data_IF_300656091019
#
_entry.id   IF_300656091019
#
_cell.length_a   1.000
_cell.length_b   1.000
_cell.length_c   1.000
_cell.angle_alpha   90.00
_cell.angle_beta   90.00
_cell.angle_gamma   90.00
#
_symmetry.space_group_name_H-M   'P 1'
#
loop_
_entity.id
_entity.type
_entity.pdbx_description
1 polymer ?
#
# COMPACT_ATOMS: atom_id res chain seq x y z
N UNK A 1 -3.74 31.59 -26.19
CA UNK A 1 -3.26 31.86 -25.04
C UNK A 1 -4.25 32.05 -23.78
N UNK A 2 -4.47 31.46 -22.82
CA UNK A 2 -4.91 31.68 -21.62
C UNK A 2 -4.43 31.12 -20.79
N UNK A 3 -3.44 32.03 -19.54
CA UNK A 3 -2.76 31.24 -18.35
C UNK A 3 -3.89 30.72 -17.72
N UNK A 4 -3.73 29.16 -17.36
CA UNK A 4 -4.05 28.64 -16.24
C UNK A 4 -4.08 28.73 -15.03
N UNK A 5 -4.60 29.35 -13.85
CA UNK A 5 -4.22 30.27 -12.68
C UNK A 5 -4.21 28.59 -12.06
N UNK A 6 -3.45 28.18 -11.40
CA UNK A 6 -3.04 27.24 -10.79
C UNK A 6 -4.09 27.65 -9.27
N UNK A 7 -5.33 27.22 -8.76
CA UNK A 7 -5.86 27.66 -7.42
C UNK A 7 -4.84 27.00 -6.48
N UNK A 8 -4.00 28.06 -5.64
CA UNK A 8 -3.64 27.66 -4.45
C UNK A 8 -4.60 27.30 -3.32
N UNK A 9 -4.88 26.01 -2.44
CA UNK A 9 -5.91 25.68 -1.76
C UNK A 9 -4.88 26.66 -0.44
N UNK A 10 -5.80 27.43 0.14
CA UNK A 10 -5.39 28.09 1.62
C UNK A 10 -4.86 27.22 2.37
N UNK A 11 -3.85 27.61 3.04
CA UNK A 11 -3.59 27.33 4.52
C UNK A 11 -4.10 27.29 5.30
N UNK A 12 -5.28 26.34 6.25
CA UNK A 12 -6.46 27.45 7.22
C UNK A 12 -5.05 27.21 8.15
N UNK A 13 -5.06 28.66 8.76
CA UNK A 13 -4.10 29.11 9.82
C UNK A 13 -4.29 28.09 11.57
N UNK A 14 -3.11 27.86 11.57
CA UNK A 14 -3.07 27.34 12.89
C UNK A 14 -3.71 28.00 13.97
N UNK A 15 -5.18 27.78 14.07
CA UNK A 15 -5.81 27.40 15.35
C UNK A 15 -4.96 27.30 17.01
N UNK A 16 -4.27 28.39 17.40
CA UNK A 16 -3.97 27.80 18.99
C UNK A 16 -4.69 26.97 19.77
N UNK A 17 -4.06 25.46 19.52
CA UNK A 17 -4.85 24.76 20.71
C UNK A 17 -3.90 24.74 21.64
N UNK A 18 -4.58 25.16 23.20
CA UNK A 18 -4.17 25.02 24.42
C UNK A 18 -3.73 23.34 24.36
N UNK A 19 -1.87 23.14 24.64
CA UNK A 19 -1.34 21.77 24.78
C UNK A 19 -2.74 21.15 26.04
N UNK A 20 -3.40 20.35 25.68
CA UNK A 20 -3.91 19.43 26.69
C UNK A 20 -2.55 18.04 27.08
N UNK A 21 -2.53 17.65 28.33
CA UNK A 21 -1.58 17.16 28.71
C UNK A 21 -1.46 15.83 27.58
N UNK A 22 0.29 15.93 27.32
CA UNK A 22 0.48 14.87 25.69
C UNK A 22 0.35 13.96 26.15
N UNK A 23 -0.73 13.06 25.36
CA UNK A 23 -0.82 11.28 25.37
C UNK A 23 0.28 11.14 25.00
N UNK A 24 0.94 9.72 25.40
CA UNK A 24 2.24 9.53 25.26
C UNK A 24 2.07 9.29 23.77
N UNK A 25 3.25 9.75 23.39
CA UNK A 25 3.07 9.50 21.57
C UNK A 25 3.33 8.01 21.38
N UNK A 26 2.55 7.44 20.50
CA UNK A 26 2.70 6.31 20.03
C UNK A 26 3.79 5.99 18.97
N UNK A 27 4.29 4.53 19.53
CA UNK A 27 5.99 4.04 18.51
C UNK A 27 5.16 3.65 17.18
N UNK A 28 6.19 4.26 15.85
CA UNK A 28 6.04 3.56 14.79
C UNK A 28 6.67 1.99 14.79
N UNK A 29 6.04 1.59 14.27
CA UNK A 29 6.14 -0.01 13.68
C UNK A 29 6.95 -0.57 12.38
N UNK A 30 7.76 -0.48 12.17
CA UNK A 30 8.09 -0.59 10.67
C UNK A 30 7.73 -2.06 10.18
N UNK A 31 7.39 -2.22 8.85
CA UNK A 31 7.28 -3.38 8.67
C UNK A 31 7.86 -3.74 7.15
N UNK A 32 8.60 -4.65 7.00
CA UNK A 32 9.66 -4.72 5.34
C UNK A 32 8.85 -5.86 4.84
N UNK A 33 8.29 -5.67 3.48
CA UNK A 33 7.70 -6.69 2.56
C UNK A 33 8.55 -6.85 1.37
N UNK A 34 8.71 -7.71 1.07
CA UNK A 34 9.30 -8.57 -0.43
C UNK A 34 10.89 -7.95 -0.45
N UNK A 35 11.50 -8.26 0.96
CA UNK A 35 13.17 -8.08 0.93
C UNK A 35 13.48 -8.26 -0.15
N UNK A 36 13.93 -8.88 -0.14
CA UNK A 36 14.82 -9.82 -1.92
C UNK A 36 14.15 -10.90 -2.64
N UNK A 37 14.70 -10.94 -3.80
CA UNK A 37 14.08 -12.37 -4.33
C UNK A 37 15.47 -13.05 -4.84
N UNK A 38 16.42 -12.64 -4.42
CA UNK A 38 18.37 -12.98 -4.99
C UNK A 38 19.27 -12.75 -3.89
N UNK A 39 19.70 -13.70 -4.06
CA UNK A 39 21.32 -13.06 -2.68
C UNK A 39 21.82 -11.97 -3.28
N UNK A 40 22.30 -11.76 -4.72
CA UNK A 40 22.55 -10.42 -4.74
C UNK A 40 21.60 -8.70 -4.08
N UNK A 41 20.38 -9.30 -3.89
CA UNK A 41 19.41 -7.89 -3.68
C UNK A 41 19.55 -8.08 -1.82
N UNK A 42 20.29 -8.38 -1.26
CA UNK A 42 20.75 -8.56 0.31
C UNK A 42 21.56 -7.30 0.59
N UNK A 43 22.43 -6.81 -0.65
CA UNK A 43 23.11 -5.57 -0.06
C UNK A 43 22.59 -4.10 -0.21
N UNK A 44 21.38 -4.48 -0.90
CA UNK A 44 20.26 -3.25 -0.98
C UNK A 44 19.35 -3.42 -0.02
N UNK A 45 19.27 -4.55 0.48
CA UNK A 45 17.99 -4.71 1.77
C UNK A 45 18.85 -3.91 2.96
N UNK A 46 20.27 -4.50 2.77
CA UNK A 46 21.33 -4.08 4.26
C UNK A 46 21.25 -2.16 4.23
N UNK A 47 21.30 -1.76 3.03
CA UNK A 47 21.13 -0.17 3.43
C UNK A 47 19.35 0.03 4.02
N UNK A 48 18.72 -0.52 3.82
CA UNK A 48 16.95 -0.09 4.36
C UNK A 48 17.22 -0.32 5.76
N UNK A 49 17.66 -1.47 5.65
CA UNK A 49 17.56 -1.87 7.59
C UNK A 49 18.89 -1.14 7.91
N UNK A 50 20.04 -0.42 7.77
CA UNK A 50 20.74 0.58 8.11
C UNK A 50 20.14 1.52 8.33
N UNK A 51 19.05 2.26 7.51
CA UNK A 51 18.55 3.29 7.79
C UNK A 51 17.26 3.20 8.39
N UNK A 52 16.76 1.71 8.77
CA UNK A 52 16.03 1.62 9.52
C UNK A 52 16.38 1.65 11.13
N UNK A 53 17.01 0.93 11.20
CA UNK A 53 18.37 1.16 12.47
C UNK A 53 18.88 1.99 13.03
N UNK A 54 19.05 2.85 12.17
CA UNK A 54 19.33 4.17 12.55
C UNK A 54 17.81 5.11 13.36
N UNK A 55 16.64 5.11 12.71
CA UNK A 55 15.61 5.39 12.95
C UNK A 55 14.95 4.90 14.39
N UNK A 56 15.58 3.59 14.59
CA UNK A 56 15.12 2.85 15.51
C UNK A 56 16.46 2.81 16.80
N UNK A 57 17.22 3.61 16.12
CA UNK A 57 17.94 4.00 17.43
C UNK A 57 17.39 5.16 18.55
N UNK A 58 16.24 5.49 18.32
CA UNK A 58 15.03 5.99 18.87
C UNK A 58 14.02 5.06 19.31
N UNK A 59 13.99 3.93 20.28
CA UNK A 59 13.25 3.50 20.98
C UNK A 59 12.24 3.41 21.80
N UNK A 60 12.13 4.83 21.91
CA UNK A 60 10.71 5.53 22.29
C UNK A 60 10.01 6.14 20.86
N UNK A 61 10.76 6.17 19.66
CA UNK A 61 9.56 6.55 18.41
C UNK A 61 9.99 5.34 17.74
N UNK A 62 10.74 4.22 17.57
CA UNK A 62 10.32 3.13 17.00
C UNK A 62 10.33 1.94 17.24
N UNK A 63 9.43 1.10 16.96
CA UNK A 63 9.61 -0.56 17.70
C UNK A 63 10.71 -0.77 16.68
N UNK A 64 11.01 -2.93 17.13
CA UNK A 64 11.80 -3.18 16.65
C UNK A 64 10.95 -3.98 15.01
N UNK A 65 11.78 -3.30 13.78
CA UNK A 65 11.13 -3.87 12.46
C UNK A 65 10.53 -5.55 12.33
N UNK A 66 9.64 -5.39 11.74
CA UNK A 66 9.27 -7.07 11.05
C UNK A 66 9.61 -6.99 10.28
N UNK A 67 10.46 -7.90 9.55
CA UNK A 67 10.29 -8.41 8.21
C UNK A 67 10.09 -9.60 7.80
N UNK A 68 8.89 -9.53 6.31
CA UNK A 68 8.30 -10.60 5.98
C UNK A 68 8.69 -11.38 4.81
N UNK A 69 9.43 -12.40 4.79
CA UNK A 69 9.97 -12.95 3.79
C UNK A 69 9.96 -14.59 3.21
N UNK A 70 8.71 -14.64 2.35
CA UNK A 70 8.29 -16.29 1.95
C UNK A 70 9.44 -16.88 2.21
N UNK A 71 8.35 -18.32 2.29
CA UNK A 71 9.73 -19.35 2.90
C UNK A 71 10.43 -20.29 1.53
N UNK A 72 10.16 -19.83 0.32
CA UNK A 72 10.99 -20.13 -0.84
C UNK A 72 12.32 -19.56 -0.40
N UNK A 73 12.10 -18.39 -0.42
CA UNK A 73 13.36 -17.35 -0.45
C UNK A 73 13.88 -17.30 1.04
N UNK A 74 13.14 -17.96 1.81
CA UNK A 74 13.81 -18.11 3.40
C UNK A 74 14.77 -19.22 3.47
N UNK A 75 14.34 -20.41 2.72
CA UNK A 75 15.34 -21.86 2.70
C UNK A 75 16.11 -21.91 1.83
N UNK A 76 16.41 -21.03 0.48
CA UNK A 76 17.14 -20.55 -0.11
C UNK A 76 18.50 -19.36 0.14
N UNK A 77 17.67 -19.03 0.85
CA UNK A 77 18.69 -18.40 1.64
C UNK A 77 19.51 -18.86 3.39
N UNK A 78 19.25 -19.96 3.61
CA UNK A 78 19.42 -20.49 5.02
C UNK A 78 20.50 -20.36 5.04
N UNK A 79 21.53 -20.88 3.93
CA UNK A 79 23.65 -20.95 3.87
C UNK A 79 24.20 -19.81 4.10
N UNK A 80 23.05 -18.55 3.69
CA UNK A 80 24.06 -17.53 3.37
C UNK A 80 24.11 -16.73 4.63
N UNK A 81 25.92 -16.72 4.77
CA UNK A 81 26.05 -15.41 6.03
C UNK A 81 25.24 -14.04 6.05
N UNK A 82 25.34 -13.41 5.08
CA UNK A 82 24.69 -11.71 5.07
C UNK A 82 23.15 -12.22 5.41
N UNK A 83 22.62 -12.93 4.94
CA UNK A 83 21.48 -13.36 5.27
C UNK A 83 21.03 -14.16 7.26
N UNK A 84 22.13 -14.86 7.63
CA UNK A 84 22.23 -15.24 8.77
C UNK A 84 22.25 -13.74 10.19
N UNK A 85 23.56 -12.64 9.29
CA UNK A 85 23.13 -11.80 9.83
C UNK A 85 22.02 -10.61 10.19
N UNK A 86 21.29 -11.14 9.42
CA UNK A 86 20.21 -10.18 9.25
C UNK A 86 19.30 -10.59 10.72
N UNK A 87 19.48 -9.30 11.94
CA UNK A 87 18.98 -9.42 12.81
C UNK A 87 17.49 -8.73 13.25
N UNK A 88 17.19 -8.98 12.24
CA UNK A 88 15.30 -8.08 11.86
C UNK A 88 14.66 -9.44 11.95
N UNK A 89 13.80 -9.77 12.83
CA UNK A 89 12.27 -10.61 12.92
C UNK A 89 12.26 -10.82 11.53
N UNK A 90 11.77 -11.62 11.00
CA UNK A 90 11.47 -12.20 9.90
C UNK A 90 10.26 -13.68 9.94
N UNK A 91 9.30 -13.63 9.25
CA UNK A 91 8.13 -14.10 9.02
C UNK A 91 8.03 -14.85 8.10
N UNK A 92 8.33 -16.21 8.09
CA UNK A 92 7.97 -17.07 6.64
C UNK A 92 7.06 -17.04 6.32
N UNK A 93 6.75 -17.02 5.20
CA UNK A 93 5.13 -17.51 4.74
C UNK A 93 4.83 -18.29 3.67
N UNK A 94 4.10 -19.36 3.84
CA UNK A 94 3.57 -20.45 3.17
C UNK A 94 2.91 -20.34 1.73
N UNK A 95 3.59 -20.57 0.84
CA UNK A 95 2.96 -20.24 -0.64
C UNK A 95 2.42 -22.13 -1.24
N UNK A 96 1.40 -22.42 -0.90
CA UNK A 96 0.61 -23.75 -1.26
C UNK A 96 -0.15 -23.41 -2.47
N UNK A 97 -0.51 -22.28 -3.16
CA UNK A 97 -2.05 -22.51 -4.19
C UNK A 97 -1.46 -22.13 -5.39
N UNK A 98 -2.27 -22.36 -6.10
CA UNK A 98 -2.59 -22.44 -7.76
C UNK A 98 -1.96 -21.10 -8.00
N UNK A 99 -2.54 -19.94 -7.52
CA UNK A 99 -2.05 -18.46 -7.75
C UNK A 99 -1.35 -17.39 -6.86
N UNK A 100 0.01 -18.48 -6.84
CA UNK A 100 1.17 -18.23 -5.53
C UNK A 100 1.51 -17.25 -5.18
N UNK A 101 1.80 -16.02 -6.16
CA UNK A 101 2.19 -15.09 -6.08
C UNK A 101 1.26 -13.94 -5.56
N UNK A 102 -0.13 -14.41 -5.87
CA UNK A 102 -1.46 -13.12 -5.32
C UNK A 102 -1.29 -13.58 -3.34
N UNK A 103 -1.49 -15.08 -3.30
CA UNK A 103 -1.68 -14.97 -1.97
C UNK A 103 -0.70 -15.07 -0.93
N UNK A 104 0.80 -15.15 -1.67
CA UNK A 104 1.85 -14.89 -1.02
C UNK A 104 2.00 -13.13 -0.39
N UNK A 105 1.63 -12.45 -1.17
CA UNK A 105 1.99 -11.05 -1.34
C UNK A 105 1.03 -10.70 -0.20
N UNK A 106 -0.58 -10.89 -0.16
CA UNK A 106 -1.46 -11.34 0.57
C UNK A 106 -1.50 -11.74 2.43
N UNK A 107 -0.74 -13.25 2.13
CA UNK A 107 -0.24 -13.48 3.77
C UNK A 107 1.27 -12.41 3.80
N UNK A 108 2.13 -12.09 3.26
CA UNK A 108 3.18 -11.11 4.03
C UNK A 108 2.70 -10.18 4.38
N UNK A 109 1.93 -9.43 3.76
CA UNK A 109 1.04 -8.14 4.63
C UNK A 109 0.44 -8.18 5.94
N UNK A 110 -0.64 -9.46 5.77
CA UNK A 110 -1.05 -9.88 7.37
C UNK A 110 -0.64 -10.23 8.01
N UNK A 111 0.60 -11.28 7.61
CA UNK A 111 1.48 -11.60 8.80
C UNK A 111 2.32 -10.71 8.99
N UNK A 112 2.63 -9.87 8.56
CA UNK A 112 3.48 -8.99 9.14
C UNK A 112 3.16 -7.74 9.66
N UNK A 113 2.04 -7.20 9.51
CA UNK A 113 1.21 -5.99 9.84
C UNK A 113 0.56 -6.83 11.64
N UNK A 114 0.03 -8.27 11.30
CA UNK A 114 -0.14 -8.60 12.07
C UNK A 114 0.06 -9.15 13.36
N UNK A 115 1.76 -9.88 13.12
CA UNK A 115 2.66 -9.90 14.42
C UNK A 115 3.14 -8.45 15.00
N UNK A 116 2.81 -6.97 14.44
CA UNK A 116 3.40 -6.03 14.48
C UNK A 116 2.07 -5.77 15.23
N UNK A 117 1.00 -5.78 15.02
CA UNK A 117 0.19 -5.14 15.93
C UNK A 117 -0.18 -6.14 16.90
N UNK A 118 0.12 -7.31 17.08
CA UNK A 118 0.10 -8.13 18.07
C UNK A 118 1.06 -7.67 19.55
N UNK A 119 2.44 -6.58 18.96
CA UNK A 119 3.14 -6.48 19.87
C UNK A 119 3.02 -4.61 20.59
N UNK A 120 1.98 -4.04 19.46
CA UNK A 120 2.08 -2.71 19.56
C UNK A 120 0.77 -2.42 20.65
N UNK A 121 0.73 -1.20 21.07
CA UNK A 121 -0.31 -0.69 21.74
C UNK A 121 -1.04 1.00 20.74
N UNK A 122 -2.31 0.77 21.84
CA UNK A 122 -3.77 1.36 21.37
C UNK A 122 -3.17 2.68 20.09
N UNK A 123 -2.21 3.68 20.67
CA UNK A 123 -1.34 4.94 19.99
C UNK A 123 -0.53 4.58 18.80
N UNK A 124 -0.22 3.57 19.03
CA UNK A 124 1.08 2.88 17.72
C UNK A 124 0.92 2.82 16.00
N UNK A 125 1.43 3.22 15.31
CA UNK A 125 1.35 3.72 14.42
C UNK A 125 2.05 2.21 13.33
N UNK A 126 1.49 1.91 12.23
CA UNK A 126 2.17 0.54 11.43
C UNK A 126 2.21 0.89 9.99
N UNK A 127 3.57 0.56 9.68
CA UNK A 127 4.04 1.41 8.65
C UNK A 127 4.98 0.38 7.88
N UNK A 128 4.45 -0.15 6.78
CA UNK A 128 4.55 -0.71 5.56
C UNK A 128 5.41 -0.62 4.59
N UNK A 129 6.57 -1.05 4.37
CA UNK A 129 7.43 -0.66 3.81
C UNK A 129 7.88 -1.28 2.58
N UNK A 130 7.76 -1.44 0.95
CA UNK A 130 8.29 -2.37 0.07
C UNK A 130 9.30 -2.36 0.12
N UNK A 131 10.50 -3.60 0.01
CA UNK A 131 11.84 -3.55 0.10
C UNK A 131 12.30 -4.01 -0.80
N UNK A 132 11.40 -4.19 -2.33
CA UNK A 132 12.03 -4.62 -3.73
C UNK A 132 12.10 -3.17 -4.48
N UNK A 133 12.18 -2.34 -3.60
CA UNK A 133 12.50 -0.96 -4.66
C UNK A 133 13.91 -0.20 -4.39
N UNK A 134 14.44 0.22 -5.54
CA UNK A 134 15.79 0.41 -5.84
C UNK A 134 16.27 1.76 -4.79
N UNK A 135 16.66 1.56 -3.39
CA UNK A 135 16.83 2.38 -2.85
C UNK A 135 18.26 2.55 -2.64
N UNK A 136 19.07 1.87 -3.56
CA UNK A 136 20.37 1.95 -3.49
C UNK A 136 21.09 2.81 -4.73
N UNK A 137 19.67 3.34 -5.66
CA UNK A 137 20.05 4.46 -6.55
C UNK A 137 20.37 6.01 -5.76
N UNK A 138 20.82 6.89 -6.32
CA UNK A 138 21.19 8.42 -5.66
C UNK A 138 19.22 8.51 -5.57
N UNK A 139 18.26 8.45 -6.45
CA UNK A 139 17.07 8.93 -6.19
C UNK A 139 16.17 7.90 -5.10
N UNK A 140 16.76 6.67 -4.73
CA UNK A 140 16.22 5.60 -3.60
C UNK A 140 16.69 6.02 -2.62
N UNK A 141 17.84 6.67 -2.51
CA UNK A 141 18.48 7.43 -1.23
C UNK A 141 17.86 8.71 -1.02
N UNK A 142 17.27 9.35 -1.64
CA UNK A 142 16.37 10.70 -1.58
C UNK A 142 15.39 10.74 -0.89
N UNK A 143 14.27 9.48 -1.67
CA UNK A 143 13.35 8.68 -0.91
C UNK A 143 13.60 8.70 0.37
N UNK A 144 14.35 7.37 0.74
CA UNK A 144 14.99 7.02 2.07
C UNK A 144 14.88 7.81 2.67
N UNK A 145 15.88 9.10 3.09
CA UNK A 145 16.09 10.29 3.33
C UNK A 145 14.94 10.72 4.34
N UNK A 146 13.92 10.85 4.05
CA UNK A 146 12.34 11.40 3.61
C UNK A 146 11.07 10.61 4.25
N UNK A 147 11.74 9.29 3.86
CA UNK A 147 10.45 8.42 3.73
C UNK A 147 9.87 7.78 5.48
N UNK A 148 10.30 8.60 6.57
CA UNK A 148 10.02 8.32 7.65
C UNK A 148 8.64 9.14 7.89
N UNK A 149 9.13 10.29 7.22
CA UNK A 149 7.83 11.43 7.00
C UNK A 149 6.32 10.66 7.05
N UNK A 150 6.14 9.79 6.16
CA UNK A 150 5.28 8.85 5.98
C UNK A 150 4.60 8.71 7.02
N UNK A 151 4.77 7.87 7.94
CA UNK A 151 4.40 7.58 9.81
C UNK A 151 4.05 8.59 10.38
N UNK A 152 5.28 9.60 10.61
CA UNK A 152 4.87 10.84 11.48
C UNK A 152 3.78 11.58 11.32
N UNK A 153 3.64 11.74 10.13
CA UNK A 153 2.37 12.29 9.63
C UNK A 153 0.98 12.32 10.11
N UNK A 154 0.99 10.82 10.31
CA UNK A 154 -0.37 10.44 11.16
C UNK A 154 -0.14 10.49 12.65
N UNK A 155 0.85 10.67 13.34
CA UNK A 155 1.46 10.81 14.74
C UNK A 155 1.13 12.59 14.69
N UNK A 156 1.23 13.51 14.16
CA UNK A 156 1.71 15.17 13.95
C UNK A 156 0.28 15.29 13.47
N UNK A 157 -0.36 14.94 12.90
CA UNK A 157 -1.76 15.22 12.67
C UNK A 157 -2.82 14.88 12.73
N UNK A 158 -2.60 13.49 13.75
CA UNK A 158 -3.76 12.34 14.56
C UNK A 158 -4.43 12.12 13.13
N UNK A 159 -4.28 11.77 12.13
CA UNK A 159 -4.73 10.78 11.19
C UNK A 159 -4.51 9.30 11.36
N UNK A 160 -5.75 8.86 10.28
CA UNK A 160 -5.43 7.48 10.78
C UNK A 160 -5.11 6.45 9.66
N UNK A 161 -4.82 7.27 8.21
CA UNK A 161 -3.98 6.20 7.41
C UNK A 161 -3.58 7.19 6.36
N UNK A 162 -2.21 7.39 6.07
CA UNK A 162 -1.25 7.41 5.31
C UNK A 162 -1.04 7.16 4.12
N UNK A 163 -1.51 7.59 2.86
CA UNK A 163 -1.04 6.28 1.99
C UNK A 163 0.34 7.53 1.31
N UNK A 164 1.27 6.70 0.85
CA UNK A 164 2.41 6.99 0.04
C UNK A 164 2.15 6.95 -1.40
N UNK A 165 2.41 7.78 -1.76
CA UNK A 165 2.08 8.30 -3.53
C UNK A 165 3.27 8.27 -4.39
N UNK A 166 3.62 7.22 -5.19
CA UNK A 166 5.06 7.18 -6.14
C UNK A 166 4.38 7.92 -7.19
N UNK A 167 5.40 9.05 -7.69
CA UNK A 167 5.68 9.70 -8.55
C UNK A 167 6.14 9.01 -9.73
N UNK A 168 5.31 8.90 -11.05
CA UNK A 168 5.56 8.60 -12.05
C UNK A 168 5.35 8.95 -13.85
N UNK A 169 6.41 8.19 -14.12
CA UNK A 169 5.91 9.16 -15.68
C UNK A 169 4.51 8.56 -16.15
N UNK A 170 4.00 9.68 -17.06
CA UNK A 170 2.96 9.49 -17.57
C UNK A 170 2.08 7.70 -18.49
N UNK A 171 3.07 7.39 -19.02
CA UNK A 171 3.57 6.56 -19.59
C UNK A 171 3.89 5.12 -19.14
N UNK A 172 4.04 5.28 -17.06
CA UNK A 172 4.79 3.88 -16.82
C UNK A 172 3.07 2.92 -16.71
N UNK A 173 3.99 1.77 -16.94
CA UNK A 173 2.38 0.41 -16.87
C UNK A 173 2.07 0.75 -16.08
N UNK A 174 2.76 0.72 -14.76
CA UNK A 174 1.55 0.70 -13.41
C UNK A 174 0.50 1.89 -13.50
N UNK A 175 1.23 2.98 -13.83
CA UNK A 175 -0.12 4.08 -13.70
C UNK A 175 -0.98 4.15 -14.45
N UNK A 176 -0.98 3.92 -15.79
CA UNK A 176 -1.85 3.35 -16.95
C UNK A 176 -2.88 2.30 -16.18
N UNK A 177 -2.48 1.06 -15.62
CA UNK A 177 -3.28 0.17 -14.72
C UNK A 177 -3.87 0.92 -13.82
N UNK A 178 -3.49 1.74 -13.64
CA UNK A 178 -4.13 2.06 -11.90
C UNK A 178 -5.18 3.35 -12.60
N UNK A 179 -4.69 4.18 -13.50
CA UNK A 179 -6.20 5.03 -14.01
C UNK A 179 -6.92 4.27 -14.99
N UNK A 180 -6.56 3.43 -16.06
CA UNK A 180 -7.61 3.06 -16.59
C UNK A 180 -8.15 1.78 -16.10
N UNK A 181 -7.28 1.21 -15.51
CA UNK A 181 -8.44 -0.41 -14.80
C UNK A 181 -8.74 0.15 -13.44
N UNK A 182 -7.75 0.40 -12.84
CA UNK A 182 -8.11 0.38 -11.08
C UNK A 182 -9.21 1.51 -10.81
N UNK A 183 -9.40 2.62 -11.38
CA UNK A 183 -9.84 4.03 -10.70
C UNK A 183 -10.93 3.73 -12.10
N UNK A 184 -11.59 3.76 -13.23
CA UNK A 184 -12.24 2.84 -13.97
C UNK A 184 -13.32 1.79 -13.36
N UNK A 185 -12.91 1.03 -12.66
CA UNK A 185 -13.74 -0.43 -12.23
C UNK A 185 -13.91 0.49 -10.59
N UNK A 186 -13.13 1.20 -10.10
CA UNK A 186 -14.14 1.48 -8.70
C UNK A 186 -14.97 2.76 -8.84
N UNK A 187 -14.90 3.64 -9.80
CA UNK A 187 -15.77 4.81 -10.69
C UNK A 187 -17.26 3.56 -10.73
N UNK A 188 -16.99 2.64 -11.30
CA UNK A 188 -18.07 1.49 -11.61
C UNK A 188 -18.91 1.12 -10.37
N UNK A 189 -17.81 0.67 -9.31
CA UNK A 189 -18.74 0.05 -8.13
C UNK A 189 -18.71 0.40 -7.15
N UNK A 190 -18.38 1.98 -7.01
CA UNK A 190 -17.99 2.67 -6.34
C UNK A 190 -17.69 3.75 -6.15
N UNK A 191 -19.03 4.66 -7.05
CA UNK A 191 -18.77 6.01 -7.43
C UNK A 191 -18.38 7.46 -6.67
N UNK A 192 -18.81 7.19 -5.32
CA UNK A 192 -18.28 8.45 -4.39
C UNK A 192 -17.37 7.86 -4.13
N UNK A 193 -16.96 7.22 -3.53
CA UNK A 193 -15.54 6.73 -2.18
C UNK A 193 -14.54 6.98 -3.81
N UNK A 194 -14.89 6.44 -4.82
CA UNK A 194 -13.56 6.76 -5.79
C UNK A 194 -13.53 7.99 -5.72
N UNK A 195 -14.32 8.58 -6.12
CA UNK A 195 -13.86 11.06 -5.96
C UNK A 195 -13.30 10.53 -4.73
N UNK A 196 -13.73 10.33 -3.73
CA UNK A 196 -12.88 10.65 -2.70
C UNK A 196 -11.55 10.33 -2.65
N UNK A 197 -11.14 9.07 -2.89
CA UNK A 197 -9.69 8.13 -2.57
C UNK A 197 -8.68 9.06 -3.54
N UNK A 198 -9.61 9.16 -4.76
CA UNK A 198 -8.95 10.23 -5.64
C UNK A 198 -8.48 11.81 -5.57
N UNK A 199 -8.81 12.14 -4.02
CA UNK A 199 -8.10 13.25 -3.52
C UNK A 199 -7.08 13.34 -2.93
N UNK A 200 -6.81 11.42 -2.47
CA UNK A 200 -5.58 11.06 -1.78
C UNK A 200 -4.63 10.50 -2.39
N UNK A 201 -4.86 10.07 -3.86
CA UNK A 201 -4.06 9.14 -4.52
C UNK A 201 -3.95 9.13 -5.89
N UNK A 202 -3.12 9.12 -6.71
CA UNK A 202 -3.87 8.29 -7.95
C UNK A 202 -3.07 7.24 -8.28
N UNK A 203 -2.48 7.00 -7.38
CA UNK A 203 -2.23 4.76 -6.99
C UNK A 203 -2.66 4.44 -5.52
N UNK A 204 -3.87 4.07 -5.66
CA UNK A 204 -4.60 3.12 -4.94
C UNK A 204 -4.14 1.91 -4.50
N UNK A 205 -3.15 1.44 -5.39
CA UNK A 205 -2.58 0.20 -4.87
C UNK A 205 -1.42 0.09 -4.67
N UNK A 206 -1.07 1.23 -3.95
CA UNK A 206 0.39 1.67 -3.63
C UNK A 206 1.01 0.97 -2.54
N UNK A 207 2.18 0.42 -2.12
CA UNK A 207 2.60 -1.05 -1.36
C UNK A 207 3.12 0.31 -0.31
N UNK A 208 3.04 1.51 -0.32
CA UNK A 208 3.86 2.20 0.74
C UNK A 208 2.25 2.66 1.50
N UNK A 209 2.53 2.56 2.84
CA UNK A 209 1.47 3.34 3.72
C UNK A 209 1.57 3.21 5.01
N UNK A 210 1.26 4.37 5.84
CA UNK A 210 0.80 3.96 7.23
C UNK A 210 -0.81 3.97 7.97
N UNK A 211 -0.64 2.95 9.28
CA UNK A 211 -2.19 2.85 9.61
C UNK A 211 -2.08 2.58 11.01
N UNK A 212 -2.63 3.60 11.65
CA UNK A 212 -3.44 3.46 13.18
C UNK A 212 -3.69 2.15 13.68
N UNK A 213 -3.20 1.71 14.77
CA UNK A 213 -3.70 0.47 15.90
C UNK A 213 -5.21 0.28 15.45
N UNK A 214 -6.09 1.17 16.13
CA UNK A 214 -7.25 0.77 15.56
C UNK A 214 -7.55 0.61 14.02
N UNK A 215 -7.57 1.14 13.57
CA UNK A 215 -7.91 0.84 12.13
C UNK A 215 -7.22 -0.23 11.51
N UNK A 216 -5.75 -0.44 11.63
CA UNK A 216 -5.11 -1.70 11.41
C UNK A 216 -6.00 -3.17 11.99
N UNK A 217 -6.35 -3.00 13.43
CA UNK A 217 -7.33 -3.86 14.02
C UNK A 217 -8.63 -4.17 13.43
N UNK A 218 -9.56 -3.17 12.65
CA UNK A 218 -10.37 -3.46 11.55
C UNK A 218 -9.87 -4.08 10.37
N UNK A 219 -9.09 -3.19 9.58
CA UNK A 219 -8.27 -4.07 8.32
C UNK A 219 -8.31 -5.28 8.64
N UNK A 220 -7.68 -6.01 9.78
CA UNK A 220 -6.72 -7.17 10.11
C UNK A 220 -7.86 -8.33 9.88
N UNK A 221 -9.42 -8.09 10.54
CA UNK A 221 -10.76 -8.39 10.63
C UNK A 221 -11.20 -9.15 9.16
N UNK A 222 -11.10 -8.07 8.39
CA UNK A 222 -11.28 -8.25 7.04
C UNK A 222 -10.29 -9.06 6.17
N UNK A 223 -11.57 -9.17 4.72
CA UNK A 223 -10.84 -10.03 3.72
C UNK A 223 -10.13 -9.44 3.50
N UNK A 224 -8.57 -9.99 2.78
CA UNK A 224 -7.49 -9.72 2.24
C UNK A 224 -7.25 -9.96 1.10
N UNK A 225 -6.88 -8.96 0.05
CA UNK A 225 -6.66 -8.87 -1.05
C UNK A 225 -4.88 -8.63 -1.45
N UNK A 226 -4.57 -9.50 -1.62
CA UNK A 226 -3.25 -9.23 -2.46
C UNK A 226 -2.65 -8.11 -2.55
N UNK A 227 -2.50 -7.13 -4.06
CA UNK A 227 -1.78 -5.77 -3.71
C UNK A 227 -3.34 -5.32 -4.36
N UNK A 228 -4.53 -5.47 -4.41
CA UNK A 228 -5.56 -4.40 -3.90
C UNK A 228 -5.80 -4.35 -2.87
N UNK A 229 -5.09 -5.10 -2.00
CA UNK A 229 -5.45 -4.22 -0.39
C UNK A 229 -5.39 -2.71 0.16
N UNK A 230 -4.02 -2.54 -0.59
CA UNK A 230 -4.33 -1.00 -0.31
C UNK A 230 -5.21 -0.04 -1.03
N UNK A 231 -6.43 -0.42 -2.08
CA UNK A 231 -6.87 -0.16 -2.49
C UNK A 231 -8.55 -0.51 -1.53
N UNK A 232 -8.13 -1.38 -1.21
CA UNK A 232 -9.32 -2.06 0.16
C UNK A 232 -9.53 -1.45 1.46
N UNK A 233 -8.56 -1.48 1.62
CA UNK A 233 -7.90 -0.13 3.13
C UNK A 233 -8.56 1.03 2.49
N UNK A 234 -7.96 1.73 1.63
CA UNK A 234 -8.76 3.24 1.05
C UNK A 234 -10.07 3.39 1.39
N UNK A 235 -10.82 2.18 0.80
CA UNK A 235 -12.64 1.88 0.72
C UNK A 235 -13.19 1.97 2.15
N UNK A 236 -12.25 1.10 2.63
CA UNK A 236 -12.60 0.74 4.09
C UNK A 236 -12.56 1.86 5.18
N UNK A 237 -11.39 3.06 4.38
CA UNK A 237 -11.16 4.23 5.57
C UNK A 237 -12.46 5.20 4.94
N UNK A 238 -12.90 5.68 3.66
CA UNK A 238 -13.74 6.10 3.09
C UNK A 238 -15.02 6.09 3.88
N UNK A 239 -15.40 4.77 3.74
CA UNK A 239 -16.56 3.90 4.71
C UNK A 239 -17.11 4.35 5.63
N UNK A 240 -15.59 4.07 6.82
CA UNK A 240 -15.40 4.82 8.13
C UNK A 240 -15.41 6.37 8.54
N UNK A 241 -15.42 6.88 7.02
CA UNK A 241 -15.05 8.29 7.36
C UNK A 241 -13.31 8.80 8.59
N UNK A 242 -12.58 7.92 8.00
CA UNK A 242 -11.60 7.62 8.90
C UNK A 242 -10.58 9.13 8.12
N UNK A 243 -10.04 9.86 9.02
CA UNK A 243 -8.82 10.85 8.08
C UNK A 243 -7.95 10.10 7.70
N UNK A 244 -7.63 10.55 6.35
CA UNK A 244 -6.35 10.12 5.32
C UNK A 244 -5.87 10.84 5.02
N UNK A 245 -4.50 11.28 4.81
CA UNK A 245 -3.72 11.85 4.47
C UNK A 245 -2.87 11.32 3.31
N UNK A 246 -1.89 12.11 2.40
CA UNK A 246 -1.23 11.23 1.50
C UNK A 246 0.54 12.11 1.92
N UNK A 247 1.66 10.96 1.10
CA UNK A 247 2.74 11.80 1.59
C UNK A 247 3.19 11.23 -0.04
N UNK A 248 4.18 12.31 -0.62
CA UNK A 248 4.36 11.77 -1.94
C UNK A 248 5.84 11.07 -1.63
N UNK A 249 6.29 10.21 -1.95
CA UNK A 249 7.31 9.41 -1.86
C UNK A 249 8.44 9.62 -2.99
N UNK A 250 7.48 9.85 -4.03
CA UNK A 250 8.55 10.96 -4.93
C UNK A 250 9.00 9.33 -6.25
N UNK A 251 9.61 9.61 -6.89
CA UNK A 251 9.96 8.76 -8.41
C UNK A 251 11.00 7.78 -7.44
N UNK A 252 10.59 6.73 -7.29
CA UNK A 252 11.43 5.44 -7.06
C UNK A 252 11.27 4.08 -8.11
N UNK A 253 12.21 3.63 -8.03
CA UNK A 253 11.48 2.14 -9.77
C UNK A 253 11.78 0.99 -8.60
N UNK A 254 11.49 -0.47 -9.05
CA UNK A 254 11.66 -1.22 -8.59
C UNK A 254 12.99 -1.58 -8.72
N UNK A 255 13.70 -2.15 -7.76
CA UNK A 255 14.80 -3.17 -7.53
C UNK A 255 14.89 -4.17 -9.28
N UNK A 256 14.21 -4.72 -9.41
CA UNK A 256 13.94 -5.58 -10.52
C UNK A 256 13.90 -5.03 -11.87
N UNK A 257 13.75 -4.69 -12.85
CA UNK A 257 13.20 -4.34 -14.03
C UNK A 257 12.86 -5.42 -14.91
N UNK A 258 11.74 -6.20 -13.75
CA UNK A 258 10.35 -6.53 -14.34
C UNK A 258 9.74 -6.25 -14.93
N UNK A 259 9.84 -5.98 -16.14
CA UNK A 259 8.51 -4.50 -16.84
C UNK A 259 7.23 -5.24 -16.98
N UNK A 260 6.42 -4.49 -16.32
CA UNK A 260 4.94 -4.61 -16.33
C UNK A 260 4.78 -5.37 -17.27
N UNK A 261 4.24 -6.97 -17.50
CA UNK A 261 3.81 -7.58 -18.66
C UNK A 261 2.74 -6.82 -19.13
N UNK A 262 1.85 -6.88 -20.43
CA UNK A 262 0.54 -7.08 -20.69
C UNK A 262 0.05 -7.77 -19.86
N UNK A 263 0.59 -9.43 -20.25
CA UNK A 263 -0.42 -9.71 -19.12
C UNK A 263 -0.96 -9.84 -17.67
N UNK A 264 0.24 -9.28 -17.14
CA UNK A 264 0.34 -9.10 -15.79
C UNK A 264 -0.60 -7.57 -15.69
N UNK A 265 -0.36 -7.18 -16.23
CA UNK A 265 -1.62 -5.59 -16.51
C UNK A 265 -3.36 -6.18 -16.75
N UNK A 266 -3.61 -7.22 -17.44
CA UNK A 266 -4.55 -7.59 -17.88
C UNK A 266 -5.07 -8.77 -16.84
N UNK A 267 -4.43 -9.45 -16.15
CA UNK A 267 -4.50 -10.13 -15.05
C UNK A 267 -4.58 -9.17 -13.80
N UNK A 268 -4.19 -7.76 -13.50
CA UNK A 268 -4.45 -6.78 -12.53
C UNK A 268 -5.80 -6.47 -12.27
N UNK A 269 -6.34 -6.08 -14.27
CA UNK A 269 -7.71 -5.51 -14.24
C UNK A 269 -8.36 -6.68 -13.54
N UNK A 270 -8.64 -7.63 -14.24
CA UNK A 270 -9.72 -8.70 -13.93
C UNK A 270 -9.60 -9.19 -12.34
N UNK A 271 -8.61 -8.98 -11.65
CA UNK A 271 -8.30 -9.29 -10.06
C UNK A 271 -8.99 -8.00 -9.07
N UNK A 272 -9.00 -6.53 -9.43
CA UNK A 272 -9.32 -5.68 -9.51
C UNK A 272 -10.82 -5.17 -9.43
N UNK A 273 -11.24 -6.22 -10.60
CA UNK A 273 -12.70 -5.79 -10.69
C UNK A 273 -13.19 -7.26 -9.73
N UNK A 274 -12.95 -8.32 -9.55
CA UNK A 274 -13.32 -9.14 -8.84
C UNK A 274 -13.43 -8.82 -7.08
N UNK A 275 -12.45 -8.29 -6.76
CA UNK A 275 -12.37 -7.31 -5.40
C UNK A 275 -13.43 -7.01 -5.38
N UNK A 276 -13.44 -6.16 -6.29
CA UNK A 276 -14.82 -4.43 -5.90
C UNK A 276 -16.23 -5.73 -5.70
N UNK A 277 -16.39 -6.32 -6.86
CA UNK A 277 -17.77 -7.30 -6.83
C UNK A 277 -17.74 -7.51 -5.28
N UNK A 278 -16.85 -8.11 -5.17
CA UNK A 278 -16.92 -8.85 -3.49
C UNK A 278 -17.15 -7.77 -2.65
N UNK A 279 -16.40 -6.90 -2.20
CA UNK A 279 -16.87 -5.95 -1.66
C UNK A 279 -18.15 -5.22 -1.71
N UNK A 280 -18.74 -5.17 -2.84
CA UNK A 280 -19.72 -4.78 -3.04
C UNK A 280 -20.85 -5.62 -2.69
N UNK A 281 -20.83 -6.50 -3.17
CA UNK A 281 -21.85 -7.69 -2.59
C UNK A 281 -21.68 -7.67 -0.98
N UNK A 282 -20.99 -7.92 -0.28
CA UNK A 282 -20.75 -8.00 1.21
C UNK A 282 -21.27 -7.07 2.06
N UNK A 283 -21.16 -5.51 1.21
CA UNK A 283 -21.74 -4.14 1.40
C UNK A 283 -23.26 -4.21 1.62
N UNK A 284 -24.25 -5.07 0.64
CA UNK A 284 -24.96 -4.38 0.29
C UNK A 284 -26.14 -6.01 -0.16
N UNK A 285 -25.49 -6.94 0.05
CA UNK A 285 -26.65 -7.98 -0.15
C UNK A 285 -27.92 -8.40 0.81
N UNK A 286 -27.70 -7.59 2.03
CA UNK A 286 -28.64 -6.96 2.58
C UNK A 286 -29.83 -6.41 2.66
N UNK A 287 -29.52 -5.28 1.47
CA UNK A 287 -30.20 -4.18 0.70
C UNK A 287 -31.48 -4.28 -0.22
N UNK A 288 -32.59 -4.01 -0.26
CA UNK A 288 -33.75 -4.65 -1.16
C UNK A 288 -33.05 -3.84 -2.40
N UNK A 289 -33.66 -5.14 -3.47
CA UNK A 289 -33.24 -5.29 -4.93
C UNK A 289 -31.75 -5.42 -5.49
N UNK A 290 -31.06 -5.37 -4.24
CA UNK A 290 -29.68 -5.37 -4.58
C UNK A 290 -29.07 -6.53 -5.71
N UNK A 291 -29.80 -7.67 -5.56
CA UNK A 291 -29.62 -8.25 -7.01
C UNK A 291 -29.55 -7.96 -8.46
N UNK A 292 -30.68 -6.84 -8.32
CA UNK A 292 -31.11 -6.35 -9.74
C UNK A 292 -29.74 -5.23 -9.99
N UNK A 293 -29.35 -4.44 -8.86
CA UNK A 293 -28.62 -3.46 -9.09
C UNK A 293 -26.83 -4.27 -9.27
N UNK A 294 -26.56 -5.07 -8.49
CA UNK A 294 -25.91 -6.05 -8.57
C UNK A 294 -25.24 -6.80 -10.11
N UNK A 295 -26.49 -6.81 -10.85
CA UNK A 295 -26.79 -7.68 -12.16
C UNK A 295 -26.13 -6.54 -12.94
N UNK A 296 -26.89 -4.74 -12.81
CA UNK A 296 -26.58 -3.70 -13.42
C UNK A 296 -25.10 -3.17 -13.93
N UNK A 297 -24.66 -3.36 -12.20
CA UNK A 297 -23.41 -3.29 -12.33
C UNK A 297 -22.42 -4.02 -12.85
N UNK A 298 -22.41 -4.97 -12.90
CA UNK A 298 -21.96 -6.01 -13.28
C UNK A 298 -21.49 -6.17 -14.62
N UNK A 299 -22.89 -5.67 -15.26
CA UNK A 299 -22.92 -5.79 -17.07
C UNK A 299 -21.95 -4.25 -17.21
N UNK A 300 -22.08 -3.11 -16.62
CA UNK A 300 -21.32 -1.99 -16.44
C UNK A 300 -20.00 -2.09 -16.34
N UNK A 301 -19.21 -2.79 -15.63
CA UNK A 301 -18.27 -3.53 -15.03
C UNK A 301 -17.25 -4.48 -16.35
N UNK A 302 -17.88 -5.19 -16.74
CA UNK A 302 -17.33 -6.22 -17.75
C UNK A 302 -17.23 -4.70 -18.99
N UNK A 303 -18.01 -4.04 -19.12
CA UNK A 303 -18.24 -3.37 -20.21
C UNK A 303 -16.55 -2.15 -20.07
N UNK A 304 -16.55 -1.91 -19.04
CA UNK A 304 -14.95 -1.04 -18.54
C UNK A 304 -14.23 -2.06 -18.32
N UNK A 305 -13.98 -3.06 -17.70
CA UNK A 305 -12.75 -3.84 -17.82
C UNK A 305 -12.14 -4.70 -19.18
N UNK A 306 -13.33 -4.62 -20.14
CA UNK A 306 -13.00 -4.82 -21.50
C UNK A 306 -12.39 -3.67 -22.01
N UNK A 307 -12.62 -2.55 -22.19
CA UNK A 307 -12.42 -1.17 -22.66
C UNK A 307 -11.00 -1.12 -22.10
N UNK A 308 -10.90 -1.34 -20.59
CA UNK A 308 -9.23 -0.58 -20.43
C UNK A 308 -8.63 -1.97 -20.59
N UNK A 309 -8.76 -2.82 -20.65
CA UNK A 309 -7.85 -4.05 -21.38
C UNK A 309 -7.40 -4.02 -22.57
N UNK A 310 -8.50 -3.42 -23.42
CA UNK A 310 -8.08 -3.15 -24.77
C UNK A 310 -7.31 -1.50 -24.90
N UNK A 311 -7.49 -0.61 -24.20
CA UNK A 311 -6.31 0.31 -24.14
C UNK A 311 -5.58 -0.25 -23.58
N UNK A 312 -4.80 -0.82 -22.52
CA UNK A 312 -3.60 -1.17 -21.72
C UNK A 312 -3.13 -1.78 -22.98
N UNK A 313 -4.08 -2.37 -23.64
CA UNK A 313 -3.17 -3.39 -24.54
C UNK A 313 -2.30 -3.20 -26.12
N UNK A 314 -3.16 -1.18 -26.13
CA UNK A 314 -2.90 -0.26 -27.46
C UNK A 314 -1.30 0.48 -26.83
N UNK A 315 -1.55 0.55 -25.49
CA UNK A 315 -0.80 1.43 -25.09
C UNK A 315 0.73 0.52 -24.72
N UNK A 316 0.74 -0.81 -24.28
CA UNK A 316 2.23 -1.74 -23.64
C UNK A 316 2.41 -2.28 -25.25
N UNK A 317 2.25 -2.55 -26.10
CA UNK A 317 2.27 -3.25 -27.48
C UNK A 317 3.52 -1.78 -28.32
#
# INVERSE_FOLDING_TARGET
>A
MKKSSVRRVPARAAASQARSASRPRGRIHPVVIYPFRHPADLSHLDRLYRWIAELAAEPATYARPVTVVDRKTHHSMAGNAAYAGFRAETVGVHSEILDAWCVDTCQMWYSGLGQAYDRGDSDDVYWLIPGDFNYGSQVGQEVLSRLHDLPEILLDLDQDFCVGEITTDHNNPKQLIDTYGTFALLYTWFPREAQEIREYTERPRSEFFAIRHEFLGHILRQRWFAYEQTMVTLLHAVFQQKRISRFCVGQITDLHDGGETLASALQQVERTERVLKTLWRARHESDPGWIARYRDLERQSEIVRRTAQTLLQNLLT
#
